data_IF_806449924443
#
_entry.id   IF_806449924443
#
_cell.length_a   1.000
_cell.length_b   1.000
_cell.length_c   1.000
_cell.angle_alpha   90.00
_cell.angle_beta   90.00
_cell.angle_gamma   90.00
#
_symmetry.space_group_name_H-M   'P 1'
#
loop_
_entity.id
_entity.type
_entity.pdbx_description
1 polymer ?
#
# COMPACT_ATOMS: atom_id res chain seq x y z
N UNK A 1 22.27 -7.26 9.74
CA UNK A 1 21.35 -6.50 10.40
C UNK A 1 21.24 -6.41 11.82
N UNK A 2 21.74 -5.92 12.90
CA UNK A 2 21.75 -5.77 14.25
C UNK A 2 19.92 -5.24 14.70
N UNK A 3 18.91 -6.11 15.17
CA UNK A 3 18.08 -5.79 16.10
C UNK A 3 18.12 -4.48 16.65
N UNK A 4 17.47 -3.73 16.17
CA UNK A 4 17.07 -2.13 16.71
C UNK A 4 15.49 -2.06 17.05
N UNK A 5 14.84 -1.73 18.29
CA UNK A 5 13.66 -1.53 18.77
C UNK A 5 12.64 -0.96 18.02
N UNK A 6 13.73 0.29 17.94
CA UNK A 6 13.16 1.78 17.37
C UNK A 6 12.80 1.33 15.41
N UNK A 7 13.45 0.60 15.12
CA UNK A 7 13.40 0.17 13.75
C UNK A 7 12.60 -0.82 13.52
N UNK A 8 11.82 -1.22 14.29
CA UNK A 8 10.63 -2.63 14.53
C UNK A 8 9.20 -2.09 14.37
N UNK A 9 9.44 -1.27 15.26
CA UNK A 9 8.38 -0.80 16.39
C UNK A 9 7.51 1.06 16.17
N UNK A 10 9.02 1.65 15.37
CA UNK A 10 8.10 3.20 15.55
C UNK A 10 8.80 3.43 14.20
N UNK A 11 7.43 3.20 13.39
CA UNK A 11 6.95 3.89 11.57
C UNK A 11 7.86 5.32 11.75
N UNK A 12 7.83 5.63 10.81
CA UNK A 12 8.43 6.81 10.24
C UNK A 12 6.87 7.66 10.04
N UNK A 13 7.02 9.09 10.31
CA UNK A 13 5.98 9.98 10.51
C UNK A 13 5.61 10.28 9.35
N UNK A 14 3.92 9.87 9.41
CA UNK A 14 2.99 9.90 8.61
C UNK A 14 2.64 11.02 7.72
N UNK A 15 2.61 11.14 6.48
CA UNK A 15 2.66 11.84 5.57
C UNK A 15 0.83 12.06 4.76
N UNK A 16 0.76 13.18 5.24
CA UNK A 16 -1.23 13.04 3.98
C UNK A 16 -0.43 12.82 2.51
N UNK A 17 -1.78 11.57 2.11
CA UNK A 17 -1.38 11.18 0.97
C UNK A 17 -2.67 11.95 0.44
N UNK A 18 -3.75 11.85 1.11
CA UNK A 18 -4.93 12.23 0.53
C UNK A 18 -6.03 13.32 1.83
N UNK A 19 -7.44 13.55 1.55
CA UNK A 19 -7.97 14.12 2.33
C UNK A 19 -8.85 12.63 3.31
N UNK A 20 -8.26 11.59 3.03
CA UNK A 20 -8.55 10.40 3.90
C UNK A 20 -7.58 9.23 4.34
N UNK A 21 -6.21 9.75 3.56
CA UNK A 21 -5.85 8.99 3.31
C UNK A 21 -4.17 9.75 3.72
N UNK A 22 -3.23 8.79 5.08
CA UNK A 22 -2.00 8.72 5.03
C UNK A 22 -1.17 8.09 4.48
N UNK A 23 0.21 8.51 4.72
CA UNK A 23 1.32 6.82 4.27
C UNK A 23 2.59 7.07 5.19
N UNK A 24 2.75 5.77 5.89
CA UNK A 24 4.39 5.66 7.09
C UNK A 24 5.28 5.44 5.75
N UNK A 25 4.91 4.68 4.70
CA UNK A 25 6.23 4.01 4.21
C UNK A 25 5.36 4.00 2.65
N UNK A 26 6.78 3.80 1.32
CA UNK A 26 6.38 3.98 0.51
C UNK A 26 5.00 2.88 0.05
N UNK A 27 3.98 3.31 -1.18
CA UNK A 27 3.04 2.26 -1.61
C UNK A 27 2.26 2.16 -0.47
N UNK A 28 2.17 2.21 0.99
CA UNK A 28 1.26 1.98 1.87
C UNK A 28 0.81 3.26 2.36
N UNK A 29 -0.93 2.71 2.13
CA UNK A 29 -1.83 3.76 2.49
C UNK A 29 -3.10 3.11 3.78
N UNK A 30 -2.68 4.00 4.40
CA UNK A 30 -3.71 3.59 5.39
C UNK A 30 -4.55 4.87 5.64
N UNK A 31 -6.06 4.65 6.26
CA UNK A 31 -6.79 5.64 6.32
C UNK A 31 -6.50 6.70 7.93
N UNK A 32 -6.65 8.07 7.60
CA UNK A 32 -6.54 8.41 8.31
C UNK A 32 -6.97 8.11 10.03
N UNK A 33 -6.03 8.08 10.70
CA UNK A 33 -6.63 7.72 12.57
C UNK A 33 -7.32 8.49 13.23
N UNK A 34 -7.80 9.67 12.71
CA UNK A 34 -9.05 10.63 13.21
C UNK A 34 -10.27 10.51 12.12
N UNK A 35 -10.12 9.76 11.34
CA UNK A 35 -11.38 8.74 11.04
C UNK A 35 -12.15 7.58 11.59
N UNK A 36 -11.24 6.61 12.78
CA UNK A 36 -11.29 5.58 13.13
C UNK A 36 -11.32 6.00 14.51
N UNK A 37 -12.02 6.39 14.87
CA UNK A 37 -12.16 6.30 16.43
C UNK A 37 -13.12 6.11 17.41
N UNK A 38 -14.06 5.61 16.82
CA UNK A 38 -15.10 4.80 17.73
C UNK A 38 -15.56 3.40 17.22
N UNK A 39 -16.02 3.30 15.56
CA UNK A 39 -16.65 1.76 15.11
C UNK A 39 -15.59 0.29 14.69
N UNK A 40 -14.57 1.08 14.25
CA UNK A 40 -13.49 0.74 13.48
C UNK A 40 -12.41 1.08 13.60
N UNK A 41 -11.39 0.39 14.54
CA UNK A 41 -10.10 1.27 15.12
C UNK A 41 -9.35 0.73 14.46
N UNK A 42 -8.46 1.37 13.99
CA UNK A 42 -6.90 1.22 13.64
C UNK A 42 -5.93 0.00 14.58
N UNK A 43 -5.76 -0.85 13.69
CA UNK A 43 -4.52 -1.85 14.69
C UNK A 43 -3.38 -1.23 14.29
N UNK A 44 -2.60 -1.29 15.58
CA UNK A 44 -0.98 -1.38 15.54
C UNK A 44 -0.10 -2.48 14.98
N UNK A 45 0.69 -2.14 13.45
CA UNK A 45 1.54 -3.34 13.45
C UNK A 45 3.08 -3.04 13.48
N UNK A 46 3.78 -3.81 13.52
CA UNK A 46 4.79 -3.65 13.92
C UNK A 46 5.67 -3.51 12.04
N UNK A 47 6.83 -2.39 12.15
CA UNK A 47 7.32 -2.21 10.68
C UNK A 47 7.55 -3.42 10.10
N UNK A 48 8.51 -4.51 10.58
CA UNK A 48 8.33 -5.38 9.94
C UNK A 48 7.51 -6.17 9.52
N UNK A 49 6.10 -6.64 10.00
CA UNK A 49 4.84 -7.27 9.59
C UNK A 49 4.31 -6.38 8.27
N UNK A 50 4.56 -5.18 8.42
CA UNK A 50 3.53 -4.23 7.23
C UNK A 50 4.50 -4.47 5.79
N UNK A 51 5.95 -4.22 6.33
CA UNK A 51 6.80 -4.23 5.12
C UNK A 51 6.73 -6.00 4.51
N UNK A 52 6.56 -7.27 5.35
CA UNK A 52 6.85 -8.11 5.00
C UNK A 52 5.30 -8.48 3.86
N UNK A 53 4.07 -7.86 4.78
CA UNK A 53 3.00 -8.04 4.17
C UNK A 53 3.42 -6.99 2.64
N UNK A 54 3.45 -6.39 2.50
CA UNK A 54 3.98 -5.41 1.04
C UNK A 54 4.78 -5.87 0.16
N UNK A 55 5.85 -6.68 0.85
CA UNK A 55 6.83 -7.33 -0.09
C UNK A 55 6.36 -8.63 -0.83
N UNK A 56 5.95 -9.67 0.14
CA UNK A 56 4.80 -10.62 -0.32
C UNK A 56 3.63 -10.56 -1.28
N UNK A 57 2.97 -9.39 -1.02
CA UNK A 57 1.98 -8.68 -2.46
C UNK A 57 3.19 -7.87 -3.75
N UNK A 58 4.00 -7.81 -3.99
CA UNK A 58 4.67 -7.56 -4.64
C UNK A 58 5.18 -8.27 -5.15
N UNK A 59 6.34 -9.60 -4.75
CA UNK A 59 6.35 -11.09 -5.27
C UNK A 59 5.30 -11.96 -5.89
N UNK A 60 4.10 -11.54 -5.33
CA UNK A 60 2.85 -12.57 -5.73
C UNK A 60 2.64 -11.62 -7.34
N UNK A 61 2.20 -10.06 -7.01
CA UNK A 61 1.45 -9.66 -8.24
C UNK A 61 3.20 -9.78 -9.47
N UNK A 62 4.68 -10.02 -9.06
CA UNK A 62 5.39 -10.18 -10.11
C UNK A 62 5.30 -11.38 -10.85
N UNK A 63 5.19 -12.53 -9.96
CA UNK A 63 4.79 -14.03 -10.34
C UNK A 63 3.21 -14.07 -11.25
N UNK A 64 2.46 -13.16 -10.92
CA UNK A 64 1.04 -13.19 -11.46
C UNK A 64 1.46 -12.33 -12.86
N UNK A 65 2.22 -11.76 -13.25
CA UNK A 65 2.82 -10.96 -14.35
C UNK A 65 3.41 -11.87 -15.23
N UNK A 66 4.52 -12.44 -14.33
CA UNK A 66 5.10 -13.47 -15.19
C UNK A 66 4.31 -15.04 -15.96
N UNK A 67 3.64 -15.13 -15.25
CA UNK A 67 2.86 -16.45 -15.74
C UNK A 67 1.41 -15.91 -16.35
N UNK A 68 0.43 -15.60 -15.89
CA UNK A 68 -1.04 -14.78 -16.50
C UNK A 68 -0.81 -13.52 -17.30
N UNK A 69 -0.10 -12.49 -17.28
CA UNK A 69 -0.28 -11.43 -17.85
C UNK A 69 0.44 -11.16 -19.60
N UNK A 70 -0.65 -12.06 -20.20
CA UNK A 70 -0.07 -12.05 -21.76
C UNK A 70 0.28 -10.10 -21.89
N UNK A 71 -0.50 -9.10 -21.50
CA UNK A 71 -0.17 -7.85 -21.47
C UNK A 71 -0.87 -7.14 -20.24
N UNK A 72 0.39 -5.98 -20.10
CA UNK A 72 -0.25 -4.97 -18.79
C UNK A 72 -0.59 -3.67 -19.21
N UNK A 73 -1.72 -3.43 -18.83
CA UNK A 73 -1.93 -2.00 -19.38
C UNK A 73 -2.23 -0.92 -18.45
N UNK A 74 -1.58 0.56 -18.09
CA UNK A 74 -1.86 0.94 -17.21
C UNK A 74 -3.91 1.55 -17.11
N UNK A 75 -4.57 2.06 -16.05
CA UNK A 75 -5.46 2.54 -15.75
C UNK A 75 -5.80 3.71 -16.91
N UNK A 76 -4.91 4.53 -17.15
CA UNK A 76 -5.00 5.52 -17.89
C UNK A 76 -5.29 5.39 -19.63
N UNK A 77 -4.32 3.85 -19.51
CA UNK A 77 -4.73 3.42 -20.72
C UNK A 77 -5.71 2.75 -21.47
N UNK A 78 -6.24 2.57 -19.87
CA UNK A 78 -7.22 1.76 -20.41
C UNK A 78 -8.90 2.58 -20.21
N UNK A 79 -8.83 3.80 -19.46
CA UNK A 79 -9.25 5.00 -19.41
C UNK A 79 -9.43 5.67 -20.92
N UNK A 80 -8.49 5.27 -21.39
CA UNK A 80 -8.36 6.24 -23.09
C UNK A 80 -8.63 5.41 -23.91
N UNK A 81 -8.95 4.12 -23.78
CA UNK A 81 -9.31 2.87 -24.62
C UNK A 81 -11.09 3.07 -24.67
N UNK A 82 -11.56 3.15 -23.65
CA UNK A 82 -12.88 3.51 -23.24
C UNK A 82 -13.33 4.60 -24.00
N UNK A 83 -12.70 5.65 -23.67
CA UNK A 83 -13.44 6.95 -24.28
C UNK A 83 -13.42 6.74 -25.68
N UNK A 84 -12.45 6.52 -26.39
CA UNK A 84 -12.22 6.27 -27.55
C UNK A 84 -13.31 5.14 -28.20
N UNK A 85 -14.23 4.28 -27.69
CA UNK A 85 -15.11 3.30 -27.99
C UNK A 85 -16.53 4.07 -27.64
N UNK A 86 -16.76 5.52 -27.24
CA UNK A 86 -17.90 5.94 -27.42
C UNK A 86 -18.74 6.79 -27.75
#
# INVERSE_FOLDING_TARGET
MSYRYSDEHAPPAPQRASEVAVTTHEHVFEVDPRLMERWVLQQTFPNWDTLRIMHARHDHLDWMHAHFAQKTITGSDLIAEIENEA
#
